data_IF_070999119855
#
_entry.id   IF_070999119855
#
_cell.length_a   1.000
_cell.length_b   1.000
_cell.length_c   1.000
_cell.angle_alpha   90.00
_cell.angle_beta   90.00
_cell.angle_gamma   90.00
#
_symmetry.space_group_name_H-M   'P 1'
#
loop_
_entity.id
_entity.type
_entity.pdbx_description
1 polymer ?
#
# COMPACT_ATOMS: atom_id res chain seq x y z
N UNK A 1 31.81 25.46 16.61
CA UNK A 1 31.67 24.48 15.24
C UNK A 1 30.88 23.11 15.61
N UNK A 2 29.42 23.16 15.17
CA UNK A 2 28.68 21.96 15.21
C UNK A 2 29.13 20.96 14.12
N UNK A 3 29.36 19.75 13.85
CA UNK A 3 29.90 18.97 12.98
C UNK A 3 28.15 18.50 12.68
N UNK A 4 27.99 18.47 11.47
CA UNK A 4 26.43 18.06 10.90
C UNK A 4 26.82 16.49 11.06
N UNK A 5 25.72 15.27 11.68
CA UNK A 5 25.28 14.18 11.41
C UNK A 5 24.21 14.22 10.55
N UNK A 6 24.36 13.89 9.12
CA UNK A 6 23.89 13.38 8.17
C UNK A 6 23.41 11.93 8.59
N UNK A 7 22.15 11.95 9.03
CA UNK A 7 20.95 11.46 8.80
C UNK A 7 20.69 10.53 7.57
N UNK A 8 21.22 9.64 7.45
CA UNK A 8 19.80 8.72 5.90
C UNK A 8 21.03 7.43 5.73
N UNK A 9 21.29 6.61 6.01
CA UNK A 9 21.78 4.77 5.62
C UNK A 9 20.63 5.06 4.42
N UNK A 10 21.44 5.47 3.32
CA UNK A 10 21.00 4.79 1.89
C UNK A 10 21.20 3.54 1.71
N UNK A 11 20.82 2.32 1.74
CA UNK A 11 21.32 1.40 1.37
C UNK A 11 21.67 0.92 0.22
N UNK A 12 22.75 1.04 -0.59
CA UNK A 12 23.33 0.80 -1.66
C UNK A 12 22.68 -0.36 -2.55
N UNK A 13 21.44 0.10 -3.87
CA UNK A 13 20.92 -1.14 -4.42
C UNK A 13 19.37 -0.67 -4.47
N UNK A 14 18.79 0.22 -4.24
CA UNK A 14 17.52 1.01 -4.29
C UNK A 14 17.39 1.96 -5.11
N UNK A 15 16.59 1.89 -6.18
CA UNK A 15 16.72 3.34 -7.09
C UNK A 15 15.59 3.86 -6.03
N UNK A 16 16.28 5.02 -5.63
CA UNK A 16 15.93 6.34 -5.05
C UNK A 16 14.44 6.58 -4.65
N UNK A 17 13.73 5.50 -3.96
CA UNK A 17 12.39 5.57 -3.70
C UNK A 17 11.56 7.22 -4.04
N UNK A 18 11.00 7.01 -5.30
CA UNK A 18 9.98 8.16 -5.35
C UNK A 18 9.52 8.82 -4.21
N UNK A 19 9.62 10.24 -3.63
CA UNK A 19 8.92 10.41 -2.01
C UNK A 19 7.29 9.82 -2.25
N UNK A 20 7.21 9.96 -1.28
CA UNK A 20 5.85 9.13 -0.91
C UNK A 20 4.52 9.95 -1.54
N UNK A 21 4.94 10.98 -1.55
CA UNK A 21 3.54 11.93 -1.72
C UNK A 21 3.91 11.92 -3.74
N UNK A 22 4.70 11.83 -4.36
CA UNK A 22 4.98 11.47 -5.91
C UNK A 22 4.29 9.90 -5.93
N UNK A 23 4.42 8.90 -5.26
CA UNK A 23 3.81 7.50 -5.31
C UNK A 23 2.18 8.09 -4.91
N UNK A 24 1.80 8.59 -3.79
CA UNK A 24 0.72 8.71 -3.57
C UNK A 24 -0.35 9.53 -5.14
N UNK A 25 0.25 10.25 -5.95
CA UNK A 25 -0.17 11.23 -6.44
C UNK A 25 0.01 10.34 -7.91
N UNK A 26 0.25 9.44 -7.93
CA UNK A 26 0.61 8.53 -9.09
C UNK A 26 -0.26 7.29 -8.66
N UNK A 27 -0.99 6.76 -7.71
CA UNK A 27 -1.68 6.21 -7.52
C UNK A 27 -3.00 5.90 -7.28
N UNK A 28 -3.91 5.21 -8.25
CA UNK A 28 -5.13 5.49 -7.87
C UNK A 28 -5.97 5.35 -7.29
N UNK A 29 -5.71 4.09 -6.20
CA UNK A 29 -6.00 4.19 -4.69
C UNK A 29 -5.24 3.81 -3.63
N UNK A 30 -5.17 4.63 -3.01
CA UNK A 30 -4.40 4.64 -1.35
C UNK A 30 -5.65 4.73 -0.49
N UNK A 31 -5.26 3.45 1.01
CA UNK A 31 -5.38 3.33 2.10
C UNK A 31 -4.57 3.11 3.33
N UNK A 32 -5.35 3.37 4.40
CA UNK A 32 -5.29 3.10 5.60
C UNK A 32 -5.68 1.42 5.82
N UNK A 33 -5.05 0.81 6.17
CA UNK A 33 -5.77 -0.68 6.76
C UNK A 33 -4.77 -1.65 7.78
N UNK A 34 -5.23 -2.38 8.53
CA UNK A 34 -4.85 -3.46 9.17
C UNK A 34 -4.42 -4.54 8.10
N UNK A 35 -2.81 -5.17 8.25
CA UNK A 35 -2.92 -6.56 7.50
C UNK A 35 -3.11 -7.64 8.29
N UNK A 36 -4.19 -8.16 7.83
CA UNK A 36 -4.88 -9.47 8.89
C UNK A 36 -3.99 -10.70 8.56
N UNK A 37 -3.65 -11.17 7.32
CA UNK A 37 -3.30 -12.45 6.69
C UNK A 37 -2.25 -12.08 5.08
N UNK A 38 -0.85 -12.77 5.25
CA UNK A 38 -0.57 -12.60 4.13
C UNK A 38 -0.52 -14.35 4.08
N UNK A 39 -0.99 -14.46 2.60
CA UNK A 39 -1.26 -15.71 1.86
C UNK A 39 -0.56 -15.77 0.69
N UNK A 40 0.52 -16.74 0.70
CA UNK A 40 1.33 -17.17 -0.85
C UNK A 40 0.44 -17.23 -1.71
N UNK A 41 0.45 -16.56 -2.79
CA UNK A 41 -0.24 -17.23 -3.90
C UNK A 41 1.00 -18.06 -4.45
N UNK A 42 0.26 -19.43 -4.82
CA UNK A 42 0.62 -20.71 -5.17
C UNK A 42 1.78 -20.78 -6.13
N UNK A 43 3.29 -20.99 -5.33
CA UNK A 43 4.17 -21.12 -6.21
C UNK A 43 4.46 -19.87 -7.00
N UNK A 44 5.09 -18.88 -6.07
CA UNK A 44 5.67 -17.35 -7.22
C UNK A 44 6.11 -16.44 -6.34
N UNK A 45 6.72 -15.17 -6.69
CA UNK A 45 7.39 -14.49 -6.09
C UNK A 45 6.38 -13.84 -5.74
N UNK A 46 4.85 -13.55 -5.61
CA UNK A 46 4.08 -12.92 -5.69
C UNK A 46 2.80 -13.31 -4.16
N UNK A 47 2.77 -12.68 -3.55
CA UNK A 47 1.51 -12.98 -2.72
C UNK A 47 0.78 -12.36 -2.44
N UNK A 48 -0.24 -12.70 -1.83
CA UNK A 48 -1.76 -11.78 -1.89
C UNK A 48 -1.90 -11.60 0.01
N UNK A 49 -2.62 -10.55 0.15
CA UNK A 49 -3.07 -10.33 1.83
C UNK A 49 -4.13 -9.68 2.34
N UNK A 50 -4.45 -9.92 2.99
CA UNK A 50 -5.91 -9.61 3.41
C UNK A 50 -6.01 -8.51 4.42
N UNK A 51 -6.33 -7.25 4.19
CA UNK A 51 -6.27 -5.92 4.60
C UNK A 51 -8.10 -5.83 5.38
N UNK A 52 -8.03 -5.33 7.02
CA UNK A 52 -9.50 -4.43 7.59
C UNK A 52 -8.89 -2.73 6.88
N UNK A 53 -9.88 -2.85 6.17
CA UNK A 53 -10.06 -1.33 6.01
C UNK A 53 -10.66 -0.30 6.55
N UNK A 54 -9.43 0.54 7.38
CA UNK A 54 -9.61 1.79 8.38
C UNK A 54 -9.97 2.89 7.76
N UNK A 55 -9.55 3.05 6.45
CA UNK A 55 -9.37 5.21 5.87
C UNK A 55 -9.21 4.69 4.61
N UNK A 56 -10.02 5.54 3.62
CA UNK A 56 -9.62 5.43 2.00
C UNK A 56 -9.28 7.04 2.01
N UNK A 57 -8.00 7.36 1.51
CA UNK A 57 -7.02 9.24 1.10
C UNK A 57 -7.39 8.99 -0.24
N UNK A 58 -7.53 8.27 -0.74
CA UNK A 58 -7.59 8.11 -2.21
C UNK A 58 -8.84 7.33 -3.33
N UNK A 59 -9.53 7.35 -4.35
CA UNK A 59 -9.80 6.21 -4.92
C UNK A 59 -11.06 5.34 -4.50
N UNK A 60 -11.96 6.18 -3.46
CA UNK A 60 -13.38 5.77 -2.71
C UNK A 60 -14.59 5.21 -3.92
N UNK A 61 -14.47 5.82 -4.79
CA UNK A 61 -15.27 5.69 -6.21
C UNK A 61 -14.83 4.70 -6.46
N UNK A 62 -13.59 3.60 -6.86
CA UNK A 62 -13.21 2.97 -7.58
C UNK A 62 -13.37 1.81 -6.62
N UNK A 63 -13.34 2.07 -4.92
CA UNK A 63 -13.57 1.17 -4.46
C UNK A 63 -14.85 0.76 -4.17
N UNK A 64 -15.51 1.57 -4.01
CA UNK A 64 -17.08 1.27 -3.85
C UNK A 64 -17.62 0.67 -4.94
N UNK A 65 -17.64 0.95 -6.38
CA UNK A 65 -17.87 0.31 -7.30
C UNK A 65 -17.07 -1.30 -7.11
N UNK A 66 -15.95 -1.58 -6.58
CA UNK A 66 -15.03 -2.57 -6.73
C UNK A 66 -16.28 -3.94 -5.55
N UNK A 67 -16.32 -2.80 -4.51
CA UNK A 67 -17.68 -3.68 -3.58
C UNK A 67 -18.66 -3.81 -3.98
N UNK A 68 -19.16 -3.25 -5.20
CA UNK A 68 -20.59 -3.28 -5.69
C UNK A 68 -21.46 -2.59 -4.52
N UNK A 69 -20.95 -1.34 -4.32
CA UNK A 69 -21.78 -0.24 -3.53
C UNK A 69 -22.81 0.89 -4.15
N UNK A 70 -22.09 0.89 -5.73
CA UNK A 70 -23.13 1.77 -5.96
C UNK A 70 -24.26 1.97 -6.48
N UNK A 71 -25.10 0.96 -5.75
CA UNK A 71 -26.68 1.20 -5.50
C UNK A 71 -27.33 1.82 -3.96
N UNK A 72 -25.96 2.36 -3.26
CA UNK A 72 -26.41 2.87 -2.16
C UNK A 72 -26.12 4.49 -2.64
N UNK A 73 -27.57 4.47 -3.17
CA UNK A 73 -27.99 6.12 -2.99
C UNK A 73 -27.64 7.02 -2.02
N UNK A 74 -26.22 7.20 -1.13
CA UNK A 74 -26.02 8.12 -0.69
C UNK A 74 -24.73 9.05 -0.92
N UNK A 75 -24.95 10.79 -0.72
CA UNK A 75 -23.96 10.86 -0.66
C UNK A 75 -22.57 10.67 0.22
N UNK A 76 -22.56 9.25 1.12
CA UNK A 76 -21.35 9.10 1.70
C UNK A 76 -21.26 7.57 0.87
N UNK A 77 -20.33 6.82 1.14
CA UNK A 77 -20.06 5.49 0.49
C UNK A 77 -19.68 5.12 2.13
N UNK A 78 -19.61 4.48 2.85
CA UNK A 78 -19.10 3.78 4.13
C UNK A 78 -18.42 2.65 3.67
N UNK A 79 -16.98 2.71 3.55
CA UNK A 79 -16.13 1.79 3.17
C UNK A 79 -15.35 1.07 4.43
N UNK A 80 -16.01 1.82 5.26
CA UNK A 80 -14.65 1.60 6.78
C UNK A 80 -15.47 -0.25 7.17
N UNK A 81 -14.35 -0.40 7.53
CA UNK A 81 -14.75 -2.26 8.52
C UNK A 81 -14.59 -3.10 7.77
N UNK A 82 -14.66 -2.86 6.08
CA UNK A 82 -14.39 -3.97 4.66
C UNK A 82 -13.22 -4.48 4.51
N UNK A 83 -12.92 -5.73 4.64
CA UNK A 83 -12.12 -6.85 4.26
C UNK A 83 -11.86 -6.80 3.03
N UNK A 84 -10.68 -6.62 2.81
CA UNK A 84 -10.28 -6.79 1.49
C UNK A 84 -9.31 -7.20 0.93
N UNK A 85 -8.91 -8.12 -0.30
CA UNK A 85 -7.83 -8.68 -0.35
C UNK A 85 -6.82 -7.90 -1.91
N UNK A 86 -5.83 -7.51 -1.08
CA UNK A 86 -5.09 -7.23 -2.26
C UNK A 86 -4.09 -8.44 -2.78
N UNK A 87 -3.34 -7.94 -4.11
CA UNK A 87 -2.31 -8.94 -4.82
C UNK A 87 -1.65 -8.19 -5.57
N UNK A 88 -0.37 -9.04 -5.64
CA UNK A 88 0.73 -8.68 -6.37
C UNK A 88 1.67 -7.87 -5.30
N UNK A 89 1.52 -8.41 -4.06
CA UNK A 89 3.00 -8.01 -3.12
C UNK A 89 4.17 -9.05 -3.58
N UNK A 90 5.49 -8.66 -3.23
CA UNK A 90 6.48 -9.44 -3.79
C UNK A 90 7.08 -10.11 -2.37
N UNK A 91 7.66 -11.24 -2.38
CA UNK A 91 7.87 -11.50 -1.26
C UNK A 91 9.93 -11.42 -1.08
N UNK A 92 9.91 -11.35 -0.19
CA UNK A 92 11.24 -10.43 0.06
C UNK A 92 12.29 -11.78 0.16
N UNK A 93 11.89 -13.22 -0.14
CA UNK A 93 12.71 -14.62 -0.45
C UNK A 93 13.19 -14.75 -1.92
N UNK A 94 14.05 -14.19 -2.00
CA UNK A 94 15.12 -14.86 -2.90
C UNK A 94 15.90 -13.74 -3.39
N UNK A 95 17.06 -14.30 -4.49
CA UNK A 95 18.07 -13.44 -5.50
C UNK A 95 17.39 -12.70 -6.24
N UNK A 96 16.43 -12.57 -6.14
CA UNK A 96 15.40 -11.40 -7.24
C UNK A 96 14.50 -10.62 -7.35
N UNK A 97 14.12 -10.58 -4.90
CA UNK A 97 12.83 -9.51 -4.66
C UNK A 97 14.18 -8.55 -4.64
N UNK A 98 13.82 -6.99 -5.21
CA UNK A 98 14.61 -6.39 -4.73
C UNK A 98 14.63 -5.79 -3.28
N UNK A 99 15.49 -5.54 -2.60
CA UNK A 99 15.85 -5.50 -1.03
C UNK A 99 14.58 -4.39 -0.37
N UNK A 100 14.38 -3.47 -1.50
CA UNK A 100 13.41 -2.32 -1.20
C UNK A 100 11.68 -2.60 -0.96
N UNK A 101 11.63 -3.97 -0.98
CA UNK A 101 10.09 -4.41 -0.45
C UNK A 101 9.67 -4.65 1.08
N UNK A 102 9.53 -3.59 1.60
CA UNK A 102 8.38 -4.20 2.81
C UNK A 102 8.55 -5.38 3.35
N UNK A 103 8.54 -6.11 3.89
CA UNK A 103 7.78 -7.93 4.00
C UNK A 103 7.12 -7.00 4.77
N UNK A 104 5.42 -7.84 4.47
CA UNK A 104 3.69 -7.41 5.17
C UNK A 104 4.04 -8.80 6.27
N UNK A 105 3.63 -7.73 7.32
CA UNK A 105 3.91 -8.36 8.90
C UNK A 105 2.38 -8.49 9.07
N UNK A 106 1.65 -9.70 9.84
CA UNK A 106 0.66 -9.75 10.42
C UNK A 106 0.21 -8.46 11.48
N UNK A 107 -1.30 -8.23 11.71
CA UNK A 107 -1.85 -7.48 13.07
C UNK A 107 -0.69 -6.16 12.47
N UNK A 108 -0.28 -5.42 11.40
CA UNK A 108 0.22 -3.90 11.14
C UNK A 108 -0.34 -3.34 10.55
N UNK A 109 -0.66 -1.74 10.56
CA UNK A 109 -0.86 -1.10 10.20
C UNK A 109 0.00 -0.39 8.95
N UNK A 110 -0.45 -0.62 7.59
CA UNK A 110 -0.01 -0.03 6.46
C UNK A 110 -0.88 0.85 5.82
N UNK A 111 0.05 1.85 5.14
CA UNK A 111 -0.62 2.48 3.95
C UNK A 111 -0.26 1.68 2.43
N UNK A 112 -1.65 1.32 1.59
CA UNK A 112 -1.07 0.43 0.84
C UNK A 112 -1.62 1.23 -0.31
N UNK A 113 -0.94 1.10 -1.23
CA UNK A 113 -0.99 1.90 -2.95
C UNK A 113 -1.60 0.50 -4.20
N UNK A 114 -2.41 0.63 -4.62
CA UNK A 114 -3.47 0.06 -5.35
C UNK A 114 -3.81 0.96 -6.58
N UNK A 115 -4.54 -0.01 -6.99
CA UNK A 115 -5.17 0.36 -8.08
C UNK A 115 -6.06 -1.41 -8.84
N UNK A 116 -7.21 -0.97 -8.96
CA UNK A 116 -8.28 -2.17 -9.54
C UNK A 116 -8.14 -1.95 -10.98
N UNK A 117 -7.77 -3.50 -10.70
CA UNK A 117 -7.40 -3.83 -12.31
C UNK A 117 -8.36 -5.23 -12.53
N UNK A 118 -9.06 -5.16 -13.66
CA UNK A 118 -10.82 -6.06 -13.57
C UNK A 118 -11.23 -6.13 -12.58
N UNK A 119 -10.95 -6.87 -11.60
CA UNK A 119 -11.94 -7.10 -10.38
C UNK A 119 -10.90 -7.74 -9.73
N UNK A 120 -10.09 -7.34 -9.40
CA UNK A 120 -8.47 -7.47 -8.24
C UNK A 120 -7.89 -5.94 -7.91
N UNK A 121 -7.73 -5.88 -6.76
CA UNK A 121 -6.94 -4.61 -6.20
C UNK A 121 -6.11 -4.85 -5.91
N UNK A 122 -4.82 -4.81 -7.04
CA UNK A 122 -3.93 -5.20 -6.64
C UNK A 122 -1.89 -4.00 -6.47
N UNK A 123 -1.73 -4.27 -6.06
CA UNK A 123 -0.49 -3.73 -5.04
C UNK A 123 0.28 -3.16 -6.63
N UNK A 124 0.76 -1.82 -6.17
CA UNK A 124 1.15 -0.64 -7.37
C UNK A 124 2.19 -0.88 -7.14
N UNK A 125 3.13 -1.46 -8.03
CA UNK A 125 4.79 -1.69 -8.07
C UNK A 125 5.68 -0.41 -7.73
N UNK A 126 5.72 0.39 -8.71
CA UNK A 126 6.01 1.78 -9.13
C UNK A 126 7.05 2.11 -8.17
N UNK A 127 8.14 2.78 -8.25
CA UNK A 127 8.84 2.66 -7.60
C UNK A 127 9.25 2.57 -5.89
N UNK A 128 9.50 1.38 -5.74
CA UNK A 128 9.99 1.17 -4.27
C UNK A 128 8.72 0.43 -3.42
N UNK A 129 7.57 -0.15 -3.61
CA UNK A 129 7.15 -1.11 -2.54
C UNK A 129 5.67 -0.85 -3.06
N UNK A 130 4.69 -1.45 -2.93
CA UNK A 130 3.67 -1.10 -2.59
C UNK A 130 2.38 -0.90 -1.00
N UNK A 131 3.39 -1.04 -0.16
CA UNK A 131 3.10 -0.86 0.60
C UNK A 131 4.07 0.35 2.14
N UNK A 132 3.63 1.01 3.00
CA UNK A 132 4.50 1.83 3.94
C UNK A 132 3.98 1.47 5.36
N UNK A 133 4.63 1.35 6.21
CA UNK A 133 4.21 1.37 7.71
C UNK A 133 3.35 2.62 8.16
N UNK A 134 2.04 2.42 8.36
CA UNK A 134 1.58 3.73 8.82
C UNK A 134 2.00 4.21 10.43
N UNK A 135 2.36 5.73 10.32
CA UNK A 135 2.28 6.38 11.13
C UNK A 135 1.91 7.57 10.84
N UNK A 136 1.69 8.41 12.34
CA UNK A 136 1.04 9.77 11.71
C UNK A 136 2.38 10.88 10.92
N UNK A 137 3.61 10.58 11.13
CA UNK A 137 4.27 11.17 9.98
C UNK A 137 4.09 10.67 8.44
N UNK A 138 3.54 9.45 8.58
CA UNK A 138 3.03 8.92 7.09
C UNK A 138 2.10 9.30 6.71
N UNK A 139 0.98 9.58 7.60
CA UNK A 139 -0.52 9.54 6.86
C UNK A 139 -0.23 11.29 6.76
N UNK A 140 0.51 12.14 7.47
CA UNK A 140 0.89 13.72 6.25
C UNK A 140 1.51 13.85 5.14
N UNK A 141 2.16 12.66 5.12
CA UNK A 141 2.77 12.76 3.66
C UNK A 141 1.68 12.43 3.01
N UNK A 142 1.09 11.24 3.35
CA UNK A 142 0.12 10.75 2.08
C UNK A 142 -0.81 11.60 1.51
N UNK A 143 -1.40 12.72 2.68
CA UNK A 143 -2.28 14.21 2.47
C UNK A 143 -1.56 14.99 1.81
N UNK A 144 -0.53 14.98 1.74
CA UNK A 144 0.57 16.08 1.08
C UNK A 144 0.66 15.27 -0.78
N UNK A 145 0.48 14.58 -0.87
CA UNK A 145 0.03 13.31 -1.65
C UNK A 145 -0.93 13.17 -2.51
#
# INVERSE_FOLDING_TARGET
MPLLLSTISAREGCPASAPLQNRVRQTPVVFHGLAVQADPLSKGIQYSAQFWLIKVYKGSHALAHFFHLDSLQQDSIDIRDRRVNVTGFLRAEGATTPECWPPLAAQKYYVVLAAVVGQQLVAREENAGALVDWSVTTEEEVWRG
#
